data_IF_663322733742
#
_entry.id   IF_663322733742
#
_cell.length_a   1.000
_cell.length_b   1.000
_cell.length_c   1.000
_cell.angle_alpha   90.00
_cell.angle_beta   90.00
_cell.angle_gamma   90.00
#
_symmetry.space_group_name_H-M   'P 1'
#
loop_
_entity.id
_entity.type
_entity.pdbx_description
1 polymer ?
#
# COMPACT_ATOMS: atom_id res chain seq x y z
N UNK A 1 -0.09 15.84 -13.89
CA UNK A 1 -0.15 15.08 -12.84
C UNK A 1 0.79 15.16 -11.39
N UNK A 2 2.07 15.64 -12.31
CA UNK A 2 3.52 15.43 -11.20
C UNK A 2 3.24 15.91 -9.88
N UNK A 3 1.90 16.83 -9.57
CA UNK A 3 1.98 18.10 -8.46
C UNK A 3 0.52 16.97 -7.91
N UNK A 4 0.13 15.52 -8.19
CA UNK A 4 -1.38 14.99 -7.87
C UNK A 4 -1.24 14.55 -5.98
N UNK A 5 -2.42 14.81 -5.62
CA UNK A 5 -2.29 14.48 -4.12
C UNK A 5 -1.60 12.79 -3.69
N UNK A 6 -0.60 12.44 -2.81
CA UNK A 6 -0.66 11.25 -2.53
C UNK A 6 -1.72 10.54 -1.59
N UNK A 7 -2.96 9.57 -2.52
CA UNK A 7 -4.69 9.39 -1.96
C UNK A 7 -4.18 7.92 -1.59
N UNK A 8 -2.83 7.01 -1.86
CA UNK A 8 -3.39 5.65 -1.62
C UNK A 8 -1.70 5.11 -1.31
N UNK A 9 -2.15 4.57 -0.46
CA UNK A 9 -0.69 3.72 0.13
C UNK A 9 -0.79 2.18 -0.06
N UNK A 10 0.39 1.96 -0.74
CA UNK A 10 -0.11 0.72 -1.93
C UNK A 10 1.04 -0.15 -1.08
N UNK A 11 0.65 -1.35 -0.24
CA UNK A 11 1.89 -2.72 0.21
C UNK A 11 1.68 -3.52 -0.71
N UNK A 12 3.04 -3.45 -1.21
CA UNK A 12 3.62 -4.38 -2.49
C UNK A 12 3.90 -3.36 -3.68
N UNK A 13 4.93 -3.55 -4.31
CA UNK A 13 4.98 -2.87 -5.35
C UNK A 13 5.47 -4.20 -6.59
N UNK A 14 5.11 -5.34 -6.34
CA UNK A 14 5.05 -6.24 -7.69
C UNK A 14 4.16 -6.18 -8.95
N UNK A 15 4.24 -7.20 -9.55
CA UNK A 15 3.83 -6.55 -11.07
C UNK A 15 2.46 -7.31 -11.49
N UNK A 16 1.69 -7.34 -9.87
CA UNK A 16 0.21 -7.89 -9.87
C UNK A 16 -0.67 -6.49 -9.82
N UNK A 17 0.13 -5.68 -8.60
CA UNK A 17 -0.65 -4.39 -8.12
C UNK A 17 -0.56 -3.13 -9.44
N UNK A 18 0.77 -3.27 -10.12
CA UNK A 18 1.23 -2.27 -10.62
C UNK A 18 1.01 -2.42 -12.04
N UNK A 19 0.14 -3.87 -12.03
CA UNK A 19 -0.97 -3.96 -13.77
C UNK A 19 -1.83 -3.82 -13.33
N UNK A 20 -2.54 -3.92 -12.10
CA UNK A 20 -3.91 -4.02 -11.84
C UNK A 20 -4.34 -2.40 -11.29
N UNK A 21 -4.20 -2.14 -10.42
CA UNK A 21 -4.25 -1.32 -9.17
C UNK A 21 -3.67 -0.15 -9.73
N UNK A 22 -2.59 0.40 -10.03
CA UNK A 22 -2.08 1.42 -10.13
C UNK A 22 -2.67 1.84 -11.97
N UNK A 23 -2.49 0.90 -12.85
CA UNK A 23 -3.77 0.71 -13.98
C UNK A 23 -5.17 1.45 -14.18
N UNK A 24 -5.77 0.89 -12.67
CA UNK A 24 -7.18 1.55 -12.73
C UNK A 24 -7.05 2.88 -12.02
N UNK A 25 -5.99 3.18 -11.23
CA UNK A 25 -5.45 4.63 -10.59
C UNK A 25 -5.15 5.56 -11.36
N UNK A 26 -4.78 5.10 -12.93
CA UNK A 26 -3.79 5.73 -13.58
C UNK A 26 -5.07 6.19 -14.92
N UNK A 27 -6.31 5.12 -15.02
CA UNK A 27 -7.14 5.59 -16.02
C UNK A 27 -8.16 5.92 -15.44
N UNK A 28 -8.17 6.52 -13.63
CA UNK A 28 -9.23 7.04 -13.10
C UNK A 28 -8.69 8.59 -13.27
N UNK A 29 -7.44 8.88 -13.06
CA UNK A 29 -7.12 9.88 -13.13
C UNK A 29 -7.72 10.81 -15.00
N UNK A 30 -7.20 10.00 -15.96
CA UNK A 30 -7.58 10.20 -17.21
C UNK A 30 -9.33 10.17 -17.40
N UNK A 31 -9.99 9.45 -16.94
CA UNK A 31 -11.31 9.33 -17.40
C UNK A 31 -12.17 9.85 -16.38
N UNK A 32 -12.22 9.97 -14.66
CA UNK A 32 -12.65 10.79 -14.03
C UNK A 32 -12.39 11.50 -13.00
N UNK A 33 -11.15 12.40 -13.79
CA UNK A 33 -11.10 13.47 -12.94
C UNK A 33 -10.54 13.26 -11.30
N UNK A 34 -9.99 11.86 -10.92
CA UNK A 34 -9.78 11.53 -9.23
C UNK A 34 -8.58 12.52 -8.80
N UNK A 35 -7.45 12.95 -10.38
CA UNK A 35 -6.59 13.63 -9.34
C UNK A 35 -6.11 13.05 -8.14
N UNK A 36 -5.12 11.91 -8.52
CA UNK A 36 -4.29 11.86 -7.30
C UNK A 36 -3.02 10.68 -7.63
N UNK A 37 -2.29 10.50 -7.01
CA UNK A 37 -0.98 9.48 -6.94
C UNK A 37 -1.16 8.14 -5.67
N UNK A 38 -0.68 7.31 -6.11
CA UNK A 38 0.08 6.74 -5.49
C UNK A 38 1.19 6.12 -4.70
N UNK A 39 1.41 6.08 -3.27
CA UNK A 39 3.01 5.77 -2.53
C UNK A 39 3.03 3.97 -2.85
N UNK A 40 4.14 3.65 -3.38
CA UNK A 40 4.29 2.00 -3.12
C UNK A 40 5.02 2.28 -1.65
N UNK A 41 5.08 0.99 -1.07
CA UNK A 41 6.07 0.29 -0.07
C UNK A 41 6.03 -0.78 0.06
N UNK A 42 7.10 -1.24 -0.56
CA UNK A 42 8.14 -2.28 -0.72
C UNK A 42 7.89 -3.56 0.81
N UNK A 43 7.29 -4.73 0.81
CA UNK A 43 6.90 -5.32 2.24
C UNK A 43 7.82 -5.62 2.39
N UNK A 44 8.94 -6.15 2.04
CA UNK A 44 10.37 -6.88 2.55
C UNK A 44 11.72 -6.38 2.57
N UNK A 45 12.61 -6.35 2.89
CA UNK A 45 14.04 -5.27 2.66
C UNK A 45 14.08 -5.31 1.53
N UNK A 46 14.51 -6.91 0.85
CA UNK A 46 14.90 -6.83 -0.69
C UNK A 46 13.63 -6.27 -1.91
N UNK A 47 13.63 -5.22 -2.36
CA UNK A 47 12.49 -4.99 -3.26
C UNK A 47 12.75 -3.56 -4.48
N UNK A 48 11.82 -3.37 -4.52
CA UNK A 48 12.20 -2.29 -6.37
C UNK A 48 12.07 -0.78 -5.78
N UNK A 49 12.03 -0.71 -4.96
CA UNK A 49 11.89 0.44 -4.42
C UNK A 49 12.70 1.77 -4.95
N UNK A 50 14.15 1.30 -4.84
CA UNK A 50 15.50 2.40 -5.95
C UNK A 50 14.96 2.33 -7.32
N UNK A 51 14.87 1.31 -7.83
CA UNK A 51 14.47 1.04 -9.52
C UNK A 51 13.40 2.13 -9.77
N UNK A 52 12.23 1.94 -8.98
CA UNK A 52 11.06 2.49 -9.40
C UNK A 52 11.12 4.37 -9.41
N UNK A 53 11.94 4.00 -8.44
CA UNK A 53 12.15 5.82 -8.09
C UNK A 53 13.56 6.73 -9.15
N UNK A 54 14.19 5.49 -9.45
CA UNK A 54 15.05 6.23 -10.92
C UNK A 54 14.39 6.52 -11.79
N UNK A 55 12.96 5.39 -12.11
CA UNK A 55 12.17 6.12 -13.25
C UNK A 55 11.05 6.55 -12.78
N UNK A 56 11.05 7.63 -12.01
CA UNK A 56 10.38 8.56 -11.41
C UNK A 56 8.97 7.84 -11.29
N UNK A 57 8.33 6.30 -11.07
CA UNK A 57 7.21 5.60 -10.59
C UNK A 57 6.81 5.71 -12.11
N UNK A 58 7.44 5.96 -13.41
CA UNK A 58 6.80 5.80 -15.14
C UNK A 58 7.43 4.18 -15.13
N UNK A 59 6.26 3.45 -15.56
CA UNK A 59 6.64 2.51 -16.39
C UNK A 59 5.74 2.16 -17.64
N UNK A 60 6.36 1.07 -18.04
CA UNK A 60 4.90 0.85 -19.51
C UNK A 60 4.72 -0.71 -19.10
N UNK A 61 3.01 -0.59 -19.09
CA UNK A 61 2.12 -1.40 -19.14
C UNK A 61 2.07 -2.11 -20.51
N UNK A 62 2.29 -3.23 -20.73
CA UNK A 62 1.82 -3.81 -21.96
C UNK A 62 0.32 -5.34 -22.02
N UNK A 63 -0.60 -4.61 -22.75
CA UNK A 63 -1.76 -5.30 -22.34
C UNK A 63 -2.18 -6.47 -23.59
N UNK A 64 -1.77 -7.74 -23.41
CA UNK A 64 -1.89 -8.32 -24.35
C UNK A 64 -2.73 -9.81 -24.15
N UNK A 65 -3.52 -10.10 -25.40
CA UNK A 65 -4.72 -11.01 -25.00
C UNK A 65 -5.65 -11.07 -26.27
N UNK A 66 -6.80 -11.24 -26.18
CA UNK A 66 -7.80 -11.53 -27.14
C UNK A 66 -8.91 -10.94 -26.53
N UNK A 67 -9.38 -9.68 -27.48
CA UNK A 67 -10.49 -9.42 -27.06
C UNK A 67 -11.69 -9.30 -28.03
N UNK A 68 -13.09 -10.41 -27.91
CA UNK A 68 -13.77 -10.23 -29.17
C UNK A 68 -13.15 -11.13 -30.21
N UNK A 69 -12.24 -12.01 -29.96
CA UNK A 69 -11.69 -12.80 -30.69
C UNK A 69 -10.73 -12.43 -31.59
N UNK A 70 -10.17 -11.18 -31.11
CA UNK A 70 -9.40 -10.01 -31.80
C UNK A 70 -7.81 -10.18 -30.95
N UNK A 71 -6.64 -9.84 -31.59
CA UNK A 71 -5.67 -9.66 -30.83
C UNK A 71 -5.13 -8.35 -30.39
N UNK A 72 -5.43 -8.09 -29.04
CA UNK A 72 -4.67 -7.15 -28.33
C UNK A 72 -3.76 -6.90 -28.31
N UNK A 73 -2.88 -6.21 -28.13
CA UNK A 73 -1.07 -6.11 -27.89
C UNK A 73 -1.05 -4.36 -27.46
N UNK A 74 -2.15 -3.55 -26.41
CA UNK A 74 -1.81 -2.59 -25.87
C UNK A 74 -0.96 -2.12 -25.37
N UNK A 75 -0.31 -1.02 -25.29
CA UNK A 75 0.95 -0.25 -24.27
C UNK A 75 0.43 0.94 -24.08
N UNK A 76 0.73 1.49 -22.50
CA UNK A 76 0.63 2.14 -21.65
C UNK A 76 1.38 2.58 -21.01
N UNK A 77 1.66 3.95 -20.87
CA UNK A 77 2.77 4.81 -20.08
C UNK A 77 1.88 4.42 -18.36
N UNK A 78 2.41 3.88 -17.81
CA UNK A 78 1.25 4.80 -16.32
C UNK A 78 2.13 5.15 -15.26
N UNK A 79 1.56 6.51 -15.13
CA UNK A 79 1.82 7.71 -14.53
C UNK A 79 1.11 8.25 -12.50
N UNK A 80 0.72 6.94 -12.31
CA UNK A 80 -0.18 7.08 -11.19
C UNK A 80 0.82 6.56 -9.86
N UNK A 81 1.55 6.25 -9.87
CA UNK A 81 2.76 6.51 -9.24
C UNK A 81 3.22 7.36 -8.83
N UNK A 82 3.71 8.08 -7.54
CA UNK A 82 4.50 9.08 -7.13
C UNK A 82 6.04 8.28 -6.63
N UNK A 83 6.09 7.43 -5.75
CA UNK A 83 7.78 7.03 -5.39
C UNK A 83 7.30 5.85 -4.49
N UNK A 84 7.95 5.15 -4.16
CA UNK A 84 8.32 3.82 -3.09
C UNK A 84 9.10 4.09 -2.33
N UNK A 85 8.18 3.56 -1.61
CA UNK A 85 8.96 3.91 0.01
C UNK A 85 9.56 2.22 0.65
N UNK A 86 11.12 2.19 0.45
CA UNK A 86 11.49 1.24 1.33
C UNK A 86 11.54 1.15 3.36
N UNK A 87 10.48 0.85 3.60
CA UNK A 87 10.55 1.00 5.07
C UNK A 87 11.49 0.33 5.96
N UNK A 88 12.49 -0.37 5.55
CA UNK A 88 13.50 -0.92 6.45
C UNK A 88 14.45 0.17 6.57
N UNK A 89 14.76 1.35 5.59
CA UNK A 89 15.55 2.48 5.85
C UNK A 89 14.68 3.77 6.73
N UNK A 90 15.71 4.34 7.57
CA UNK A 90 14.86 5.16 8.67
C UNK A 90 14.11 6.37 7.64
N UNK A 91 14.33 7.12 6.80
CA UNK A 91 13.67 8.05 6.05
C UNK A 91 12.35 7.31 5.44
N UNK A 92 12.94 6.03 4.68
CA UNK A 92 11.50 5.62 4.43
C UNK A 92 10.28 5.11 4.87
N UNK A 93 10.96 4.75 6.32
CA UNK A 93 9.75 4.58 7.24
C UNK A 93 8.94 5.93 7.95
N UNK A 94 9.85 6.94 8.06
CA UNK A 94 9.17 7.97 8.78
C UNK A 94 8.19 8.52 7.75
N UNK A 95 8.41 8.29 6.24
CA UNK A 95 7.97 9.38 5.10
C UNK A 95 6.32 8.59 4.69
N UNK A 96 6.41 7.03 5.22
CA UNK A 96 5.01 6.16 5.27
C UNK A 96 4.35 6.68 6.02
N UNK A 97 5.06 6.72 7.25
CA UNK A 97 3.95 7.66 8.80
C UNK A 97 3.68 9.04 8.28
N UNK A 98 4.28 9.87 7.79
CA UNK A 98 4.22 11.23 7.20
C UNK A 98 2.95 11.01 6.07
N UNK A 99 3.08 9.70 5.48
CA UNK A 99 1.98 9.57 4.31
C UNK A 99 0.19 9.01 5.10
N UNK A 100 0.55 8.20 6.05
CA UNK A 100 -0.22 8.17 7.02
C UNK A 100 -1.18 9.04 7.89
N UNK A 101 -0.53 10.05 7.80
CA UNK A 101 -1.34 11.16 8.76
C UNK A 101 -1.29 12.21 8.17
N UNK A 102 -1.08 11.85 6.40
CA UNK A 102 -1.77 13.34 5.68
C UNK A 102 -3.22 13.33 5.74
N UNK A 103 -3.91 14.28 5.19
CA UNK A 103 -5.35 14.22 5.07
C UNK A 103 -5.64 13.97 3.63
N UNK A 104 -4.37 13.58 2.66
CA UNK A 104 -5.00 13.33 1.41
C UNK A 104 -5.34 12.13 1.20
N UNK A 105 -4.72 11.08 2.42
CA UNK A 105 -4.63 9.84 2.02
C UNK A 105 -6.34 9.35 1.91
N UNK A 106 -6.73 8.73 1.31
CA UNK A 106 -8.02 7.94 1.17
C UNK A 106 -8.04 6.22 0.90
N UNK A 107 -6.91 5.83 0.71
CA UNK A 107 -6.98 4.21 0.31
C UNK A 107 -5.69 3.70 0.57
N UNK A 108 -6.03 2.54 1.47
CA UNK A 108 -4.76 1.57 1.40
C UNK A 108 -5.16 0.58 0.74
N UNK A 109 -4.54 -0.19 -0.05
CA UNK A 109 -4.40 -1.59 -0.92
C UNK A 109 -2.93 -1.97 -0.23
N UNK A 110 -3.20 -3.37 -0.53
CA UNK A 110 -1.99 -4.53 -0.18
C UNK A 110 -2.11 -5.55 -1.30
N UNK A 111 -0.68 -6.12 -1.39
CA UNK A 111 -1.27 -7.52 -2.16
C UNK A 111 0.33 -7.66 -1.73
N UNK A 112 0.17 -8.58 -0.27
CA UNK A 112 1.77 -9.45 0.29
C UNK A 112 1.87 -10.67 0.08
N UNK A 113 1.32 -11.41 -0.81
CA UNK A 113 1.17 -12.69 -1.41
C UNK A 113 -0.10 -13.47 -0.10
N UNK A 114 -0.05 -14.58 -0.47
CA UNK A 114 -0.92 -15.28 0.47
C UNK A 114 0.02 -15.58 2.15
N UNK A 115 1.24 -15.78 2.23
CA UNK A 115 1.79 -15.66 3.25
C UNK A 115 1.31 -14.44 3.84
N UNK A 116 1.44 -13.43 3.20
CA UNK A 116 1.42 -11.66 3.96
C UNK A 116 0.23 -11.67 5.04
N UNK A 117 -0.72 -12.24 5.12
CA UNK A 117 -2.21 -11.87 6.10
C UNK A 117 -1.68 -13.11 7.23
N UNK A 118 -0.72 -12.92 8.19
CA UNK A 118 -0.58 -14.08 9.31
C UNK A 118 0.00 -12.87 10.18
N UNK A 119 -0.61 -13.13 11.57
CA UNK A 119 -0.37 -13.21 13.12
C UNK A 119 1.10 -13.54 13.56
N UNK A 120 1.99 -12.76 13.65
CA UNK A 120 3.16 -13.20 14.05
C UNK A 120 3.41 -12.46 15.41
N UNK A 121 3.41 -13.59 16.50
CA UNK A 121 3.24 -12.98 17.82
C UNK A 121 4.97 -12.55 18.52
N UNK A 122 5.38 -12.94 17.55
CA UNK A 122 6.74 -12.29 18.15
C UNK A 122 6.94 -11.20 17.31
N UNK A 123 6.31 -10.40 16.56
CA UNK A 123 6.47 -9.24 15.55
C UNK A 123 6.19 -8.06 17.07
N UNK A 124 6.91 -7.04 17.22
CA UNK A 124 6.67 -5.94 18.10
C UNK A 124 6.65 -5.03 17.38
N UNK A 125 5.48 -4.14 17.90
CA UNK A 125 4.74 -2.80 17.42
C UNK A 125 5.93 -1.40 17.72
N UNK A 126 6.49 -1.86 18.34
CA UNK A 126 8.08 -1.03 18.54
C UNK A 126 8.95 -0.74 17.70
N UNK A 127 8.82 -1.86 16.99
CA UNK A 127 10.51 -2.34 15.51
C UNK A 127 9.99 -1.36 14.57
N UNK A 128 11.22 -0.60 13.95
CA UNK A 128 11.09 0.20 12.95
C UNK A 128 11.47 -0.70 11.52
N UNK A 129 10.69 -1.25 10.41
CA UNK A 129 9.32 -1.23 10.37
C UNK A 129 9.29 -2.73 11.30
N UNK A 130 7.77 -2.69 11.60
CA UNK A 130 7.27 -3.85 12.60
C UNK A 130 7.47 -5.07 11.29
N UNK A 131 8.05 -6.80 12.02
CA UNK A 131 8.50 -7.58 10.83
C UNK A 131 7.34 -8.23 10.40
N UNK A 132 6.18 -8.18 10.68
CA UNK A 132 4.80 -8.88 9.38
C UNK A 132 4.06 -7.20 8.91
N UNK A 133 3.48 -7.61 7.60
CA UNK A 133 2.63 -6.71 7.35
C UNK A 133 1.67 -6.20 7.84
N UNK A 134 0.35 -7.25 8.68
CA UNK A 134 -0.46 -6.72 9.42
C UNK A 134 -0.16 -6.01 10.56
N UNK A 135 1.42 -5.83 11.20
CA UNK A 135 1.77 -5.42 12.08
C UNK A 135 2.48 -3.62 12.09
N UNK A 136 3.05 -3.71 10.54
CA UNK A 136 3.53 -2.68 9.27
C UNK A 136 2.38 -1.92 9.74
N UNK A 137 0.83 -2.65 8.62
CA UNK A 137 -0.71 -2.09 8.76
C UNK A 137 -0.68 -1.40 10.01
N UNK A 138 -1.20 -2.60 11.16
CA UNK A 138 -1.25 -1.50 12.68
C UNK A 138 -0.57 -0.10 13.38
N UNK A 139 0.74 -0.43 12.72
CA UNK A 139 1.56 0.64 13.07
C UNK A 139 0.90 1.73 12.12
N UNK A 140 0.64 1.77 11.00
CA UNK A 140 -0.36 3.09 10.15
C UNK A 140 -1.42 3.56 10.70
N UNK A 141 -1.81 2.47 10.85
CA UNK A 141 -3.48 2.42 10.89
C UNK A 141 -3.22 3.77 12.93
N UNK A 142 -2.61 2.94 13.89
CA UNK A 142 -2.48 3.61 15.19
C UNK A 142 -2.25 4.84 14.97
N UNK A 143 -0.43 5.16 14.24
CA UNK A 143 -0.11 6.59 13.85
C UNK A 143 -1.40 7.61 13.23
N UNK A 144 -2.25 7.04 12.47
CA UNK A 144 -3.03 7.70 11.59
C UNK A 144 -4.13 8.17 12.21
N UNK A 145 -4.37 7.06 13.72
CA UNK A 145 -5.42 7.86 14.56
C UNK A 145 -4.81 8.78 15.38
N UNK A 146 -3.64 8.30 16.46
CA UNK A 146 -3.18 9.27 16.90
C UNK A 146 -2.98 10.63 16.39
N UNK A 147 -2.34 10.53 15.40
CA UNK A 147 -2.55 11.95 14.41
C UNK A 147 -4.26 12.90 14.31
N UNK A 148 -5.17 11.99 14.90
CA UNK A 148 -6.81 12.66 14.46
C UNK A 148 -7.24 12.27 13.06
N UNK A 149 -6.44 11.66 12.27
CA UNK A 149 -7.22 12.03 10.96
C UNK A 149 -8.34 10.94 11.27
N UNK A 150 -8.76 11.34 9.71
CA UNK A 150 -10.28 10.51 9.67
C UNK A 150 -9.95 8.88 9.21
N UNK A 151 -11.08 7.87 9.26
CA UNK A 151 -10.88 6.66 8.94
C UNK A 151 -10.65 6.44 7.41
N UNK A 152 -9.98 5.26 7.09
CA UNK A 152 -9.79 5.68 5.59
C UNK A 152 -10.18 3.90 4.91
N UNK A 153 -10.12 3.76 3.56
CA UNK A 153 -10.65 2.47 2.87
C UNK A 153 -9.43 1.35 2.83
N UNK A 154 -9.59 0.47 3.21
CA UNK A 154 -8.40 -0.92 3.26
C UNK A 154 -9.31 -1.73 2.28
N UNK A 155 -7.91 -1.88 1.42
CA UNK A 155 -8.20 -2.81 0.39
C UNK A 155 -7.57 -4.16 -0.06
N UNK A 156 -7.79 -5.24 0.69
CA UNK A 156 -7.03 -6.47 0.84
C UNK A 156 -7.07 -7.09 -0.84
N UNK A 157 -6.08 -6.98 -1.42
CA UNK A 157 -6.14 -8.28 -2.63
C UNK A 157 -4.95 -9.29 -2.75
N UNK A 158 -4.88 -9.68 -1.75
CA UNK A 158 -4.20 -10.99 -0.97
C UNK A 158 -5.33 -12.55 -1.69
N UNK A 159 -4.65 -13.40 -2.59
CA UNK A 159 -5.23 -14.35 -3.15
C UNK A 159 -6.09 -15.37 -1.64
N UNK A 160 -6.40 -14.63 -1.30
CA UNK A 160 -7.17 -15.90 0.26
C UNK A 160 -8.44 -15.79 0.35
N UNK A 161 -9.63 -16.62 0.55
CA UNK A 161 -10.53 -16.53 1.07
C UNK A 161 -10.81 -15.53 2.12
N UNK A 162 -11.75 -14.75 2.16
CA UNK A 162 -12.37 -13.60 3.09
C UNK A 162 -10.86 -12.93 3.65
N UNK A 163 -9.78 -12.46 2.43
CA UNK A 163 -8.46 -11.70 2.76
C UNK A 163 -9.12 -10.34 3.64
N UNK A 164 -10.09 -9.22 3.81
CA UNK A 164 -9.79 -8.32 4.14
C UNK A 164 -10.47 -9.20 5.71
N UNK A 165 -10.80 -9.66 6.24
CA UNK A 165 -11.89 -10.12 7.25
C UNK A 165 -10.42 -10.78 8.39
N UNK A 166 -9.67 -11.56 7.45
CA UNK A 166 -8.07 -12.42 8.20
C UNK A 166 -7.24 -11.09 8.45
N UNK A 167 -7.23 -10.47 7.10
CA UNK A 167 -6.32 -8.98 7.67
C UNK A 167 -6.99 -8.11 8.72
N UNK A 168 -8.23 -7.64 8.75
CA UNK A 168 -9.48 -7.23 10.13
C UNK A 168 -8.52 -8.28 11.66
N UNK A 169 -8.37 -9.55 11.37
CA UNK A 169 -8.62 -10.51 12.15
C UNK A 169 -6.89 -10.11 12.98
N UNK A 170 -5.89 -10.09 12.33
CA UNK A 170 -4.70 -10.12 12.68
C UNK A 170 -4.53 -8.62 12.71
N UNK A 171 -5.23 -7.03 12.46
CA UNK A 171 -5.12 -5.83 13.23
C UNK A 171 -5.78 -6.02 14.63
N UNK A 172 -6.49 -6.49 15.06
CA UNK A 172 -7.45 -6.34 16.26
C UNK A 172 -6.36 -7.24 16.85
N UNK A 173 -6.13 -8.10 16.77
CA UNK A 173 -4.50 -8.51 17.75
C UNK A 173 -3.92 -8.36 17.68
N UNK A 174 -3.35 -7.59 17.02
CA UNK A 174 -2.22 -6.48 17.51
C UNK A 174 -2.30 -5.04 18.15
N UNK A 175 -3.92 -4.72 18.02
CA UNK A 175 -4.77 -3.99 18.73
C UNK A 175 -4.58 -3.88 20.08
N UNK A 176 -4.91 -5.43 19.97
CA UNK A 176 -4.80 -5.76 21.71
C UNK A 176 -4.35 -6.01 22.52
N UNK A 177 -2.58 -5.60 22.18
CA UNK A 177 -1.54 -5.30 22.60
C UNK A 177 -1.21 -4.11 23.25
N UNK A 178 -1.65 -3.22 22.42
CA UNK A 178 -1.56 -1.88 22.17
C UNK A 178 -2.43 -1.56 23.75
N UNK A 179 -3.84 -1.81 24.01
CA UNK A 179 -4.46 -1.74 24.40
C UNK A 179 -4.40 -2.18 26.23
N UNK A 180 -3.17 -2.91 26.22
CA UNK A 180 -2.78 -3.51 27.35
C UNK A 180 -1.39 -3.25 27.76
N UNK A 181 -0.88 -2.11 26.87
CA UNK A 181 0.11 -1.30 27.20
C UNK A 181 -0.27 0.16 27.80
N UNK A 182 -1.33 0.52 27.18
CA UNK A 182 -1.55 2.11 27.68
C UNK A 182 -2.29 1.94 29.29
N UNK A 183 -1.81 2.90 30.10
CA UNK A 183 -2.37 2.80 31.58
C UNK A 183 -4.26 3.38 31.02
N UNK A 184 -4.79 2.42 32.02
CA UNK A 184 -6.23 3.04 31.98
C UNK A 184 -6.36 4.16 32.80
N UNK A 185 -6.60 5.20 31.82
CA UNK A 185 -7.05 6.59 32.72
C UNK A 185 -8.19 6.71 32.76
#
# INVERSE_FOLDING_TARGET
MKNAPEKVLQFGEGNFLRAFVDYWFDLANEKADWNGKCVLVQPIAPGLAKMINEQEGLYTLYLRGSENGKKVDDKRVISSVSRCLNPYEEEGFKQMMDVAASDDLEIIVSNTTEAGIVYDPACKLEDVPASSFPGKLTQVLYHRYKAGKKGIIMLACELIDNNGKELLKCVNQYLSLIHISEPTR
#
